data_IF_579167837328
#
_entry.id   IF_579167837328
#
_cell.length_a   1.000
_cell.length_b   1.000
_cell.length_c   1.000
_cell.angle_alpha   90.00
_cell.angle_beta   90.00
_cell.angle_gamma   90.00
#
_symmetry.space_group_name_H-M   'P 1'
#
loop_
_entity.id
_entity.type
_entity.pdbx_description
1 polymer ?
#
# COMPACT_ATOMS: atom_id res chain seq x y z
N UNK A 1 19.20 -8.25 0.99
CA UNK A 1 19.08 -7.61 -0.45
C UNK A 1 18.00 -7.93 -1.09
N UNK A 2 17.87 -8.87 -1.83
CA UNK A 2 16.58 -9.25 -2.59
C UNK A 2 15.10 -9.12 -1.96
N UNK A 3 15.35 -9.09 -0.46
CA UNK A 3 13.73 -8.82 -0.18
C UNK A 3 13.73 -7.28 0.01
N UNK A 4 14.28 -6.15 0.05
CA UNK A 4 14.49 -4.77 0.07
C UNK A 4 14.04 -4.53 -1.53
N UNK A 5 14.57 -5.52 -2.75
CA UNK A 5 14.24 -4.81 -3.87
C UNK A 5 12.65 -5.48 -4.35
N UNK A 6 12.49 -6.78 -3.59
CA UNK A 6 11.15 -6.76 -4.04
C UNK A 6 9.87 -6.10 -3.60
N UNK A 7 10.25 -5.32 -2.73
CA UNK A 7 9.34 -4.04 -2.04
C UNK A 7 8.89 -3.21 -2.88
N UNK A 8 9.67 -2.74 -4.41
CA UNK A 8 9.47 -1.82 -4.66
C UNK A 8 8.57 -2.44 -5.81
N UNK A 9 8.02 -3.66 -5.90
CA UNK A 9 6.46 -4.07 -6.43
C UNK A 9 5.36 -3.95 -5.76
N UNK A 10 5.34 -3.67 -4.18
CA UNK A 10 4.52 -3.23 -3.43
C UNK A 10 4.10 -1.65 -3.94
N UNK A 11 4.62 -0.94 -4.64
CA UNK A 11 4.12 0.49 -5.49
C UNK A 11 3.99 1.92 -4.33
N UNK A 12 4.98 1.44 -2.75
CA UNK A 12 4.76 2.43 -1.46
C UNK A 12 5.83 2.71 -1.49
N UNK A 13 6.11 3.41 -1.37
CA UNK A 13 7.77 4.62 -1.64
C UNK A 13 8.14 5.00 -0.30
N UNK A 14 7.31 5.21 0.67
CA UNK A 14 7.86 5.34 2.04
C UNK A 14 7.99 4.46 3.29
N UNK A 15 7.44 3.25 2.56
CA UNK A 15 7.57 1.42 2.98
C UNK A 15 8.74 0.81 2.62
N UNK A 16 9.05 1.20 1.10
CA UNK A 16 10.13 0.93 -0.11
C UNK A 16 11.57 1.44 0.95
N UNK A 17 11.80 3.12 1.28
CA UNK A 17 12.89 3.65 1.60
C UNK A 17 12.76 3.18 3.25
N UNK A 18 11.77 3.14 3.79
CA UNK A 18 11.94 2.35 5.09
C UNK A 18 12.86 0.75 5.08
N UNK A 19 12.11 0.50 4.54
CA UNK A 19 12.87 -1.61 4.76
C UNK A 19 14.07 -1.33 4.15
N UNK A 20 14.52 -0.69 2.72
CA UNK A 20 15.01 -0.58 2.28
C UNK A 20 16.36 0.08 3.32
N UNK A 21 16.54 1.13 4.11
CA UNK A 21 17.24 1.84 4.69
C UNK A 21 17.42 0.92 5.92
N UNK A 22 16.64 -0.47 6.55
CA UNK A 22 17.02 -1.33 7.64
C UNK A 22 17.54 -2.38 6.97
N UNK A 23 17.01 -3.63 5.70
CA UNK A 23 17.67 -4.27 5.11
C UNK A 23 19.12 -4.41 4.29
N UNK A 24 18.96 -3.15 3.47
CA UNK A 24 20.17 -2.95 2.32
C UNK A 24 20.20 -1.72 2.41
N UNK A 25 21.49 -0.59 2.90
CA UNK A 25 21.30 1.01 3.46
C UNK A 25 21.85 1.28 1.80
N UNK A 26 22.59 0.31 1.44
CA UNK A 26 23.73 0.44 0.26
C UNK A 26 22.94 1.01 -0.70
N UNK A 27 21.58 -0.08 -1.21
CA UNK A 27 20.82 0.20 -2.14
C UNK A 27 19.70 1.05 -2.34
N UNK A 28 19.48 2.32 -1.46
CA UNK A 28 18.38 2.93 -0.82
C UNK A 28 18.33 3.58 -1.66
N UNK A 29 19.76 4.71 -2.52
CA UNK A 29 19.46 5.27 -3.56
C UNK A 29 18.86 4.90 -4.85
N UNK A 30 19.06 3.47 -5.31
CA UNK A 30 18.87 2.45 -5.97
C UNK A 30 17.22 2.44 -6.31
N UNK A 31 16.77 1.58 -5.34
CA UNK A 31 15.61 1.55 -5.13
C UNK A 31 14.69 2.13 -4.90
N UNK A 32 15.29 3.55 -4.28
CA UNK A 32 14.02 4.67 -3.92
C UNK A 32 13.67 5.42 -5.37
N UNK A 33 15.19 5.69 -6.13
CA UNK A 33 14.78 5.80 -7.94
C UNK A 33 14.04 4.99 -8.32
N UNK A 34 14.02 3.92 -8.11
CA UNK A 34 13.00 2.53 -9.11
C UNK A 34 11.57 2.66 -8.86
N UNK A 35 11.35 2.84 -7.71
CA UNK A 35 10.56 2.28 -6.59
C UNK A 35 9.07 3.80 -7.66
N UNK A 36 9.88 5.31 -7.02
CA UNK A 36 9.19 6.32 -7.69
C UNK A 36 9.34 6.51 -9.39
N UNK A 37 9.88 5.74 -9.67
CA UNK A 37 10.00 6.05 -11.31
C UNK A 37 9.26 4.87 -12.10
N UNK A 38 8.76 3.95 -11.22
CA UNK A 38 7.89 2.72 -11.67
C UNK A 38 6.48 3.21 -11.26
N UNK A 39 6.50 3.74 -10.33
CA UNK A 39 5.26 4.38 -9.85
C UNK A 39 4.37 4.99 -10.89
N UNK A 40 5.26 5.91 -11.09
CA UNK A 40 4.76 7.14 -12.32
C UNK A 40 4.56 6.26 -13.70
N UNK A 41 5.23 5.00 -14.04
CA UNK A 41 4.73 4.34 -14.93
C UNK A 41 3.41 3.62 -14.86
N UNK A 42 3.07 3.39 -14.40
CA UNK A 42 1.45 2.66 -14.04
C UNK A 42 0.72 3.02 -14.85
N UNK A 43 0.61 4.67 -15.77
CA UNK A 43 -0.72 4.26 -16.29
C UNK A 43 -0.30 4.25 -17.86
N UNK A 44 1.25 3.64 -18.11
CA UNK A 44 1.55 3.02 -19.01
C UNK A 44 1.19 1.63 -19.21
N UNK A 45 2.25 0.96 -18.01
CA UNK A 45 2.19 -0.57 -17.53
C UNK A 45 0.55 -1.05 -17.35
N UNK A 46 -0.15 -0.23 -16.90
CA UNK A 46 -1.28 -1.08 -16.19
C UNK A 46 -2.62 -1.10 -17.88
N UNK A 47 -2.14 -0.23 -17.93
CA UNK A 47 -3.56 -0.30 -19.32
C UNK A 47 -3.47 -1.44 -20.24
N UNK A 48 -2.30 -1.91 -21.09
CA UNK A 48 -2.03 -3.15 -21.69
C UNK A 48 -2.00 -4.72 -20.70
N UNK A 49 -1.51 -4.69 -19.58
CA UNK A 49 -2.03 -5.67 -19.11
C UNK A 49 -3.42 -5.80 -18.97
N UNK A 50 -3.92 -4.99 -18.27
CA UNK A 50 -5.69 -5.50 -18.21
C UNK A 50 -6.19 -5.87 -19.52
N UNK A 51 -5.64 -5.15 -20.61
CA UNK A 51 -6.17 -5.60 -22.19
C UNK A 51 -5.63 -6.81 -22.74
N UNK A 52 -4.73 -7.47 -22.08
CA UNK A 52 -4.20 -8.72 -22.45
C UNK A 52 -4.58 -9.39 -21.36
N UNK A 53 -5.44 -9.54 -20.44
CA UNK A 53 -5.91 -10.17 -19.36
C UNK A 53 -7.22 -10.38 -18.81
N UNK A 54 -7.92 -9.37 -19.54
CA UNK A 54 -9.15 -9.40 -19.20
C UNK A 54 -10.07 -9.66 -20.26
N UNK A 55 -11.38 -9.37 -19.88
CA UNK A 55 -12.17 -9.80 -21.31
C UNK A 55 -13.26 -8.45 -21.31
N UNK A 56 -13.78 -8.23 -22.36
CA UNK A 56 -15.06 -7.52 -22.51
C UNK A 56 -16.21 -7.43 -21.53
N UNK A 57 -16.41 -8.97 -21.36
CA UNK A 57 -17.65 -8.92 -21.03
C UNK A 57 -17.60 -8.58 -19.40
N UNK A 58 -16.32 -8.81 -18.94
CA UNK A 58 -15.92 -8.80 -17.42
C UNK A 58 -16.12 -7.16 -16.96
N UNK A 59 -14.93 -6.11 -18.16
CA UNK A 59 -14.85 -4.63 -18.21
C UNK A 59 -16.65 -4.05 -18.21
N UNK A 60 -17.08 -4.78 -18.32
CA UNK A 60 -18.70 -4.73 -18.19
C UNK A 60 -19.39 -4.23 -17.20
N UNK A 61 -18.98 -5.15 -15.78
CA UNK A 61 -19.60 -5.63 -14.88
C UNK A 61 -19.78 -3.91 -13.93
N UNK A 62 -21.32 -3.86 -13.55
CA UNK A 62 -21.55 -2.60 -12.96
C UNK A 62 -21.40 -2.78 -11.43
N UNK A 63 -20.16 -1.99 -11.16
CA UNK A 63 -19.89 -1.82 -9.29
C UNK A 63 -21.14 -1.35 -8.93
N UNK A 64 -21.47 -1.69 -7.74
CA UNK A 64 -22.65 -0.99 -6.74
C UNK A 64 -22.07 -0.12 -6.62
N UNK A 65 -22.44 0.72 -5.68
CA UNK A 65 -22.40 2.09 -4.92
C UNK A 65 -21.75 1.65 -3.70
N UNK A 66 -20.84 2.28 -2.88
CA UNK A 66 -20.47 2.48 -1.82
C UNK A 66 -21.28 2.57 -0.90
N UNK A 67 -21.05 1.11 -0.02
CA UNK A 67 -22.33 1.99 1.63
C UNK A 67 -21.41 2.89 2.42
N UNK A 68 -22.57 4.14 2.63
CA UNK A 68 -22.39 4.94 3.19
C UNK A 68 -21.67 4.57 5.13
N UNK A 69 -20.60 4.66 5.26
CA UNK A 69 -19.74 4.49 6.80
C UNK A 69 -20.33 5.24 7.37
N UNK A 70 -20.48 5.08 8.81
CA UNK A 70 -20.71 6.08 9.74
C UNK A 70 -19.72 6.61 10.59
N UNK A 71 -19.30 7.56 11.30
CA UNK A 71 -18.04 8.19 11.63
C UNK A 71 -17.48 7.18 13.06
N UNK A 72 -18.61 6.77 13.13
CA UNK A 72 -18.06 5.99 14.56
C UNK A 72 -17.53 4.61 13.53
N UNK A 73 -17.93 4.34 12.69
CA UNK A 73 -17.03 2.68 12.13
C UNK A 73 -15.62 3.58 11.84
N UNK A 74 -15.45 4.30 11.05
CA UNK A 74 -14.45 5.14 10.73
C UNK A 74 -13.21 5.62 11.59
N UNK A 75 -13.55 5.69 13.11
CA UNK A 75 -12.88 5.87 14.04
C UNK A 75 -12.18 4.47 14.83
N UNK A 76 -13.83 3.81 14.71
CA UNK A 76 -12.88 2.12 15.41
C UNK A 76 -12.41 1.12 14.20
N UNK A 77 -12.33 1.56 12.70
CA UNK A 77 -11.24 0.62 11.86
C UNK A 77 -10.04 0.88 12.44
N UNK A 78 -9.19 2.08 12.67
CA UNK A 78 -8.02 2.20 12.59
C UNK A 78 -7.48 1.59 13.75
N UNK A 79 -8.23 1.30 14.94
CA UNK A 79 -8.26 0.99 16.50
C UNK A 79 -8.36 -0.62 16.49
N UNK A 80 -8.97 -1.09 15.78
CA UNK A 80 -8.81 -2.41 15.31
C UNK A 80 -8.13 -3.01 14.64
N UNK A 81 -8.09 -2.64 13.76
CA UNK A 81 -6.99 -2.51 12.88
C UNK A 81 -5.33 -2.83 13.40
N UNK A 82 -5.34 -2.05 14.62
CA UNK A 82 -4.17 -1.95 15.33
C UNK A 82 -3.49 -2.74 16.04
N UNK A 83 -4.99 -3.08 16.43
CA UNK A 83 -4.55 -4.74 18.15
C UNK A 83 -5.06 -5.74 17.07
N UNK A 84 -5.23 -5.87 15.99
CA UNK A 84 -5.21 -7.10 15.57
C UNK A 84 -3.56 -6.99 14.40
N UNK A 85 -3.26 -6.08 14.31
CA UNK A 85 -1.66 -6.04 13.42
C UNK A 85 -0.66 -6.52 14.33
N UNK A 86 -1.13 -5.86 15.54
CA UNK A 86 0.19 -6.01 16.62
C UNK A 86 0.14 -7.44 16.91
N UNK A 87 -0.84 -8.39 17.41
CA UNK A 87 -0.82 -9.52 16.99
C UNK A 87 -0.31 -10.21 16.20
N UNK A 88 -0.69 -10.26 15.52
CA UNK A 88 -0.26 -10.74 13.77
C UNK A 88 1.48 -10.70 13.43
N UNK A 89 1.65 -9.52 13.66
CA UNK A 89 2.87 -8.93 12.47
C UNK A 89 3.33 -7.86 13.37
N UNK A 90 3.92 -8.44 14.13
CA UNK A 90 4.61 -7.48 15.32
C UNK A 90 6.03 -6.31 14.69
N UNK A 91 6.17 -7.06 13.58
CA UNK A 91 7.47 -6.50 13.00
C UNK A 91 6.58 -5.53 11.72
N UNK A 92 5.62 -5.22 11.67
CA UNK A 92 5.12 -3.94 10.67
C UNK A 92 3.94 -2.54 11.44
N UNK A 93 4.19 -3.01 13.20
CA UNK A 93 3.55 -2.06 13.74
C UNK A 93 4.42 -0.81 13.25
N UNK A 94 5.53 -0.61 13.66
CA UNK A 94 5.77 0.83 13.30
C UNK A 94 5.37 1.78 12.56
N UNK A 95 5.37 0.84 11.30
CA UNK A 95 5.02 1.14 9.89
C UNK A 95 3.17 1.74 10.10
N UNK A 96 2.35 0.91 10.34
CA UNK A 96 1.38 0.53 10.36
C UNK A 96 0.27 1.82 11.58
N UNK A 97 1.63 1.70 12.83
CA UNK A 97 1.00 2.52 13.94
C UNK A 97 0.76 3.94 13.03
N UNK A 98 1.81 4.20 12.71
CA UNK A 98 1.88 5.80 12.30
C UNK A 98 0.79 6.09 11.19
N UNK A 99 0.39 4.96 10.14
CA UNK A 99 -0.96 4.63 8.95
C UNK A 99 -1.76 5.46 9.94
N UNK A 100 -2.38 4.03 11.23
CA UNK A 100 -3.53 4.17 11.70
C UNK A 100 -4.08 5.62 12.28
N UNK A 101 -2.56 6.21 13.59
CA UNK A 101 -2.51 7.06 14.03
C UNK A 101 -3.36 8.23 12.96
N UNK A 102 -2.67 8.50 11.89
CA UNK A 102 -2.75 9.45 10.79
C UNK A 102 -4.42 9.35 10.23
N UNK A 103 -4.92 8.20 10.24
CA UNK A 103 -6.16 7.96 10.06
C UNK A 103 -7.58 8.26 10.95
N UNK A 104 -6.72 8.34 12.42
CA UNK A 104 -7.54 8.26 13.38
C UNK A 104 -7.85 10.41 13.52
N UNK A 105 -6.59 10.80 13.04
CA UNK A 105 -6.34 12.42 13.15
C UNK A 105 -7.36 12.82 12.31
N UNK A 106 -7.68 12.52 10.83
CA UNK A 106 -8.47 12.60 9.91
C UNK A 106 -9.27 12.60 10.69
N UNK A 107 -9.87 11.51 10.79
CA UNK A 107 -11.88 10.94 11.30
C UNK A 107 -12.29 11.57 12.59
N UNK A 108 -11.16 12.23 13.35
CA UNK A 108 -12.08 12.72 14.57
C UNK A 108 -12.75 14.05 14.68
#
# INVERSE_FOLDING_TARGET
EAASIGIIGGADGPTSIFLASKLAPHLLGSIALAAYSYMALVPVIQPPIMRLLTTKKERVIRMKSLRVVSKKEKIFFPIVAFIITSLIAPGSVVLLAMLFLGNLLKES
#
